data_IF_669796737662
#
_entry.id   IF_669796737662
#
_cell.length_a   1.000
_cell.length_b   1.000
_cell.length_c   1.000
_cell.angle_alpha   90.00
_cell.angle_beta   90.00
_cell.angle_gamma   90.00
#
_symmetry.space_group_name_H-M   'P 1'
#
loop_
_entity.id
_entity.type
_entity.pdbx_description
1 polymer ?
#
# COMPACT_ATOMS: atom_id res chain seq x y z
N UNK A 1 0.98 0.01 -12.62
CA UNK A 1 1.47 0.13 -12.04
C UNK A 1 2.06 0.32 -10.73
N UNK A 2 1.22 0.46 -9.63
CA UNK A 2 1.47 0.08 -8.25
C UNK A 2 2.13 -1.24 -7.42
N UNK A 3 1.85 -2.36 -8.78
CA UNK A 3 2.27 -3.61 -8.76
C UNK A 3 3.80 -3.45 -8.72
N UNK A 4 4.46 -2.55 -9.27
CA UNK A 4 5.89 -2.50 -9.39
C UNK A 4 6.59 -1.38 -8.80
N UNK A 5 5.82 -0.02 -8.72
CA UNK A 5 6.29 1.25 -7.85
C UNK A 5 5.65 0.88 -6.49
N UNK A 6 5.78 0.64 -5.35
CA UNK A 6 5.28 0.31 -4.32
C UNK A 6 4.69 1.69 -3.08
N UNK A 7 5.50 2.72 -3.31
CA UNK A 7 5.32 3.84 -2.64
C UNK A 7 4.41 4.81 -3.33
N UNK A 8 3.15 5.07 -2.89
CA UNK A 8 2.26 5.46 -3.01
C UNK A 8 2.16 7.31 -3.57
N UNK A 9 3.34 8.19 -2.93
CA UNK A 9 3.80 9.04 -3.18
C UNK A 9 4.54 9.48 -4.37
N UNK A 10 5.21 8.06 -4.33
CA UNK A 10 5.90 8.33 -6.01
C UNK A 10 4.91 8.13 -7.29
N UNK A 11 4.09 7.08 -6.91
CA UNK A 11 3.55 6.61 -7.84
C UNK A 11 2.43 7.86 -8.30
N UNK A 12 1.51 8.39 -7.52
CA UNK A 12 1.44 9.99 -7.34
C UNK A 12 1.73 10.97 -8.10
N UNK A 13 3.14 11.05 -7.87
CA UNK A 13 3.66 12.16 -8.56
C UNK A 13 4.25 11.60 -10.30
N UNK A 14 4.65 10.22 -10.48
CA UNK A 14 4.76 9.70 -11.80
C UNK A 14 3.30 9.70 -12.34
N UNK A 15 2.03 9.62 -11.78
CA UNK A 15 0.84 9.32 -12.52
C UNK A 15 -0.17 11.08 -13.10
N UNK A 16 0.53 11.98 -11.85
CA UNK A 16 0.21 12.84 -12.61
C UNK A 16 0.79 13.92 -13.44
N UNK A 17 2.31 13.31 -13.59
CA UNK A 17 2.98 13.74 -15.00
C UNK A 17 2.71 12.68 -16.03
N UNK A 18 1.98 11.80 -16.30
CA UNK A 18 1.89 10.96 -17.13
C UNK A 18 0.36 10.66 -17.66
N UNK A 19 -0.28 9.81 -16.28
CA UNK A 19 -1.52 9.70 -16.51
C UNK A 19 -2.80 10.87 -16.55
N UNK A 20 -2.43 11.95 -15.72
CA UNK A 20 -3.47 13.35 -15.80
C UNK A 20 -3.91 13.77 -17.03
N UNK A 21 -2.48 14.26 -17.65
CA UNK A 21 -3.15 15.20 -19.43
C UNK A 21 -3.92 14.05 -19.64
N UNK A 22 -3.50 13.04 -20.05
CA UNK A 22 -4.51 11.92 -21.27
C UNK A 22 -6.00 11.60 -20.48
N UNK A 23 -6.41 11.72 -18.81
CA UNK A 23 -7.49 12.44 -18.25
C UNK A 23 -8.34 13.54 -19.04
N UNK A 24 -7.45 14.61 -18.62
CA UNK A 24 -7.87 15.60 -19.12
C UNK A 24 -7.98 16.09 -20.69
N UNK A 25 -7.29 15.42 -21.69
CA UNK A 25 -7.86 14.92 -22.78
C UNK A 25 -8.92 14.01 -22.78
N UNK A 26 -9.17 13.28 -22.12
CA UNK A 26 -10.36 12.48 -22.48
C UNK A 26 -12.19 13.25 -21.77
N UNK A 27 -11.43 14.74 -21.68
CA UNK A 27 -12.64 15.41 -20.47
C UNK A 27 -12.81 15.05 -19.12
N UNK A 28 -12.16 14.92 -18.25
CA UNK A 28 -13.17 14.42 -17.05
C UNK A 28 -12.31 15.79 -16.21
N UNK A 29 -12.83 16.04 -15.32
CA UNK A 29 -12.55 17.52 -14.80
C UNK A 29 -11.33 16.67 -13.83
N UNK A 30 -10.53 18.19 -13.62
CA UNK A 30 -9.39 18.13 -13.01
C UNK A 30 -9.60 17.49 -11.53
N UNK A 31 -10.40 17.83 -10.78
CA UNK A 31 -10.69 17.10 -9.37
C UNK A 31 -11.35 15.45 -9.39
N UNK A 32 -11.77 15.06 -10.46
CA UNK A 32 -11.64 13.83 -10.72
C UNK A 32 -10.80 13.05 -11.27
N UNK A 33 -9.74 13.82 -12.33
CA UNK A 33 -8.43 12.98 -12.69
C UNK A 33 -7.79 12.86 -11.32
N UNK A 34 -7.21 14.03 -10.54
CA UNK A 34 -6.64 14.12 -9.15
C UNK A 34 -7.05 12.87 -8.60
N UNK A 35 -8.42 12.99 -8.13
CA UNK A 35 -9.29 11.82 -7.41
C UNK A 35 -8.75 10.36 -7.53
N UNK A 36 -8.83 9.90 -8.87
CA UNK A 36 -8.72 9.12 -9.63
C UNK A 36 -6.60 8.22 -9.46
N UNK A 37 -6.49 9.54 -9.71
CA UNK A 37 -4.80 9.71 -9.31
C UNK A 37 -4.70 8.93 -7.95
N UNK A 38 -4.88 10.05 -6.96
CA UNK A 38 -4.85 9.61 -5.26
C UNK A 38 -5.37 8.09 -5.02
N UNK A 39 -6.47 7.22 -5.64
CA UNK A 39 -6.42 6.82 -4.67
C UNK A 39 -5.86 5.20 -5.85
N UNK A 40 -5.12 5.29 -7.10
CA UNK A 40 -3.96 4.50 -7.44
C UNK A 40 -3.28 3.38 -6.65
N UNK A 41 -2.81 4.12 -5.70
CA UNK A 41 -1.74 3.51 -4.92
C UNK A 41 -2.66 2.84 -3.85
N UNK A 42 -3.86 2.31 -3.63
CA UNK A 42 -5.05 1.97 -2.31
C UNK A 42 -4.39 0.65 -2.26
N UNK A 43 -5.14 -0.40 -2.52
CA UNK A 43 -4.89 -1.53 -2.69
C UNK A 43 -4.60 -2.01 -3.75
N UNK A 44 -3.18 -3.14 -3.47
CA UNK A 44 -2.80 -3.95 -4.72
C UNK A 44 -1.89 -5.30 -3.97
N UNK A 45 -2.41 -6.12 -4.62
CA UNK A 45 -1.87 -7.70 -4.36
C UNK A 45 -0.58 -7.60 -4.99
N UNK A 46 0.63 -7.45 -4.61
CA UNK A 46 1.81 -7.24 -5.00
C UNK A 46 2.64 -7.74 -4.00
N UNK A 47 3.51 -8.88 -4.56
CA UNK A 47 4.46 -9.75 -3.52
C UNK A 47 5.69 -8.74 -3.02
N UNK A 48 5.57 -7.49 -3.94
CA UNK A 48 6.79 -6.61 -3.61
C UNK A 48 5.94 -5.29 -2.28
N UNK A 49 5.25 -5.26 -2.08
CA UNK A 49 4.38 -4.65 -1.28
C UNK A 49 4.76 -4.80 0.38
N UNK A 50 5.75 -3.77 0.80
CA UNK A 50 6.79 -3.78 1.82
C UNK A 50 5.61 -4.48 2.84
N UNK A 51 4.23 -3.94 2.56
CA UNK A 51 3.47 -4.16 4.33
C UNK A 51 2.84 -5.70 3.58
N UNK A 52 2.98 -6.12 2.53
CA UNK A 52 2.65 -7.35 2.14
C UNK A 52 3.68 -8.50 2.50
N UNK A 53 4.92 -7.95 2.78
CA UNK A 53 6.34 -8.99 2.90
C UNK A 53 6.40 -8.89 4.56
N UNK A 54 6.14 -8.03 5.25
CA UNK A 54 6.19 -7.88 6.96
C UNK A 54 4.52 -8.60 7.35
N UNK A 55 3.16 -8.66 6.33
CA UNK A 55 2.35 -9.37 6.88
C UNK A 55 3.02 -11.02 6.53
N UNK A 56 3.33 -11.31 5.85
CA UNK A 56 3.60 -12.79 5.57
C UNK A 56 4.17 -13.45 6.63
N UNK A 57 5.66 -12.56 6.47
CA UNK A 57 6.54 -13.01 7.96
C UNK A 57 5.77 -13.17 9.03
N UNK A 58 5.51 -12.17 9.67
CA UNK A 58 4.89 -12.42 10.96
C UNK A 58 3.88 -13.27 11.01
N UNK A 59 2.47 -13.48 10.17
CA UNK A 59 1.97 -14.65 9.85
C UNK A 59 2.32 -16.04 9.77
N UNK A 60 3.59 -16.29 9.69
CA UNK A 60 4.11 -17.25 9.30
C UNK A 60 4.17 -17.85 7.79
N UNK A 61 4.08 -17.11 7.26
CA UNK A 61 4.14 -17.66 5.47
C UNK A 61 5.04 -17.58 5.17
N UNK A 62 5.70 -18.87 4.66
CA UNK A 62 6.84 -19.16 4.27
C UNK A 62 7.41 -18.29 2.24
N UNK A 63 6.54 -17.95 1.93
CA UNK A 63 6.20 -17.39 0.65
C UNK A 63 5.60 -16.01 0.64
N UNK A 64 5.58 -15.15 0.36
CA UNK A 64 4.88 -13.80 0.29
C UNK A 64 3.71 -14.08 -0.53
N UNK A 65 4.05 -14.74 -1.98
CA UNK A 65 3.16 -14.96 -2.76
C UNK A 65 1.96 -15.62 -2.47
N UNK A 66 2.14 -16.82 -1.42
CA UNK A 66 1.09 -17.80 -1.12
C UNK A 66 0.22 -16.59 -0.45
N UNK A 67 0.58 -15.37 0.83
CA UNK A 67 -0.33 -14.84 1.66
C UNK A 67 -1.37 -14.19 0.31
N UNK A 68 0.00 -13.68 -0.84
CA UNK A 68 -0.45 -12.52 -1.18
C UNK A 68 -2.11 -12.60 -2.48
N UNK A 69 -1.45 -14.05 -2.99
CA UNK A 69 -2.68 -14.94 -3.91
C UNK A 69 -3.76 -15.51 -3.29
N UNK A 70 -3.28 -16.01 -2.64
CA UNK A 70 -4.56 -17.02 -1.69
C UNK A 70 -5.26 -16.45 -0.94
N UNK A 71 -5.03 -15.15 -0.37
CA UNK A 71 -5.36 -13.89 0.85
C UNK A 71 -5.59 -12.86 0.66
N UNK A 72 -4.73 -12.19 0.10
CA UNK A 72 -4.68 -10.36 -0.02
C UNK A 72 -5.81 -10.29 -1.90
N UNK A 73 -5.42 -11.17 -2.63
CA UNK A 73 -5.63 -11.39 -4.03
C UNK A 73 -7.34 -11.30 -3.90
N UNK A 74 -7.79 -12.59 -3.04
CA UNK A 74 -8.96 -13.20 -3.40
C UNK A 74 -10.08 -11.83 -2.68
N UNK A 75 -9.81 -11.27 -2.02
CA UNK A 75 -10.36 -10.05 -1.42
C UNK A 75 -10.37 -9.08 -2.03
N UNK A 76 -8.90 -8.19 -2.23
CA UNK A 76 -8.52 -7.26 -2.71
C UNK A 76 -9.06 -6.59 -4.09
N UNK A 77 -9.14 -7.94 -4.88
CA UNK A 77 -9.74 -7.95 -6.55
C UNK A 77 -11.06 -7.26 -6.50
N UNK A 78 -12.14 -8.02 -6.02
CA UNK A 78 -13.54 -7.50 -6.15
C UNK A 78 -13.81 -6.16 -5.16
N UNK A 79 -12.77 -6.03 -4.42
CA UNK A 79 -13.24 -4.53 -3.63
C UNK A 79 -13.00 -3.44 -4.64
N UNK A 80 -11.56 -3.69 -5.58
CA UNK A 80 -10.93 -2.24 -6.51
C UNK A 80 -12.43 -2.54 -7.57
N UNK A 81 -12.56 -3.69 -7.96
CA UNK A 81 -13.74 -3.41 -9.09
C UNK A 81 -14.94 -2.53 -8.29
N UNK A 82 -15.61 -2.70 -7.05
CA UNK A 82 -16.38 -2.42 -6.23
C UNK A 82 -16.15 -0.65 -6.44
N UNK A 83 -14.76 -0.48 -5.38
CA UNK A 83 -14.30 1.21 -5.88
C UNK A 83 -14.32 1.69 -7.21
N UNK A 84 -13.81 0.91 -8.43
CA UNK A 84 -13.90 1.70 -9.45
C UNK A 84 -15.11 1.95 -10.11
N UNK A 85 -16.69 1.26 -9.70
CA UNK A 85 -17.71 1.74 -9.67
C UNK A 85 -18.35 2.72 -8.96
N UNK A 86 -17.81 2.55 -7.79
CA UNK A 86 -18.37 3.66 -6.65
C UNK A 86 -17.48 5.19 -7.17
N UNK A 87 -16.28 4.92 -7.69
CA UNK A 87 -15.65 6.53 -8.39
C UNK A 87 -16.49 7.15 -9.90
N UNK A 88 -16.89 5.86 -10.47
CA UNK A 88 -17.78 6.36 -11.32
C UNK A 88 -18.86 7.22 -11.08
N UNK A 89 -19.71 6.61 -10.27
CA UNK A 89 -20.85 7.70 -9.86
C UNK A 89 -20.85 8.42 -9.26
N UNK A 90 -19.55 8.55 -8.02
CA UNK A 90 -19.13 9.44 -7.26
C UNK A 90 -18.37 10.48 -7.88
N UNK A 91 -17.49 10.53 -9.09
CA UNK A 91 -17.08 11.71 -9.35
C UNK A 91 -18.18 12.08 -10.52
N UNK A 92 -19.00 11.73 -10.80
CA UNK A 92 -20.12 12.32 -11.98
C UNK A 92 -21.11 13.15 -10.74
N UNK A 93 -21.25 12.28 -9.86
CA UNK A 93 -21.95 13.27 -8.81
C UNK A 93 -21.54 14.42 -8.22
N UNK A 94 -20.34 14.38 -7.97
CA UNK A 94 -19.37 15.44 -7.64
C UNK A 94 -19.05 16.55 -8.77
N UNK A 95 -18.78 16.13 -9.93
CA UNK A 95 -18.61 17.22 -11.20
C UNK A 95 -20.07 18.12 -11.36
N UNK A 96 -20.80 17.37 -11.15
CA UNK A 96 -22.61 18.06 -11.58
C UNK A 96 -22.52 19.00 -10.08
N UNK A 97 -22.22 18.44 -8.86
CA UNK A 97 -22.12 19.51 -7.69
C UNK A 97 -21.61 20.49 -7.88
N UNK A 98 -20.73 20.82 -8.58
CA UNK A 98 -19.22 21.22 -8.40
C UNK A 98 -18.95 22.49 -9.90
N UNK A 99 -19.60 21.52 -10.62
CA UNK A 99 -19.65 22.59 -11.60
C UNK A 99 -18.68 22.83 -12.50
N UNK A 100 -18.11 24.51 -12.34
CA UNK A 100 -16.95 25.03 -13.45
C UNK A 100 -15.93 25.00 -12.09
N UNK A 101 -16.73 24.46 -10.45
CA UNK A 101 -15.30 24.60 -10.04
C UNK A 101 -14.37 23.05 -9.78
N UNK A 102 -15.26 22.41 -10.46
CA UNK A 102 -14.21 21.03 -11.09
C UNK A 102 -13.16 21.03 -11.67
N UNK A 103 -13.11 22.32 -12.68
CA UNK A 103 -12.21 22.05 -13.93
C UNK A 103 -11.19 23.10 -12.93
N UNK A 104 -9.98 22.75 -12.91
CA UNK A 104 -8.72 24.23 -12.33
C UNK A 104 -8.44 24.20 -13.80
N UNK A 105 -7.62 25.26 -13.96
CA UNK A 105 -6.43 25.51 -14.72
C UNK A 105 -5.12 25.01 -14.36
N UNK A 106 -5.03 24.13 -14.47
CA UNK A 106 -3.71 23.07 -14.32
C UNK A 106 -2.97 23.71 -15.79
N UNK A 107 -1.46 23.81 -15.32
CA UNK A 107 -0.36 24.17 -16.53
C UNK A 107 0.08 22.78 -16.67
N UNK A 108 -0.11 22.11 -17.36
CA UNK A 108 0.18 20.84 -17.67
C UNK A 108 1.35 20.99 -18.79
N UNK A 109 2.14 21.76 -18.93
CA UNK A 109 2.95 22.21 -19.47
C UNK A 109 4.18 22.05 -18.31
N UNK A 110 3.87 22.05 -17.07
CA UNK A 110 4.88 21.51 -15.83
C UNK A 110 4.83 20.40 -15.09
N UNK A 111 4.16 19.79 -15.88
CA UNK A 111 3.42 18.09 -15.76
C UNK A 111 4.54 17.27 -16.49
N UNK A 112 5.44 17.81 -17.50
CA UNK A 112 6.13 17.22 -18.66
C UNK A 112 7.48 16.74 -18.06
N UNK A 113 8.01 15.67 -17.69
CA UNK A 113 9.09 14.69 -17.68
C UNK A 113 10.77 15.26 -18.18
N UNK A 114 11.40 15.85 -18.16
CA UNK A 114 12.61 15.93 -19.07
C UNK A 114 12.55 15.36 -19.84
N UNK A 115 13.16 15.95 -21.68
CA UNK A 115 12.98 15.38 -22.43
C UNK A 115 14.41 14.69 -23.13
N UNK A 116 15.18 14.46 -22.04
CA UNK A 116 16.36 12.88 -21.61
C UNK A 116 15.67 11.71 -20.98
N UNK A 117 15.07 11.31 -21.91
CA UNK A 117 14.18 9.81 -21.60
C UNK A 117 15.69 8.99 -21.95
N UNK A 118 16.24 7.65 -20.83
CA UNK A 118 17.09 6.64 -20.71
C UNK A 118 16.22 5.80 -21.80
N UNK A 119 17.37 4.99 -22.07
CA UNK A 119 16.66 4.26 -23.30
C UNK A 119 15.68 3.32 -23.02
N UNK A 120 14.64 2.78 -24.16
CA UNK A 120 13.28 2.39 -23.50
C UNK A 120 13.76 1.05 -23.18
N UNK A 121 14.44 0.04 -23.22
CA UNK A 121 14.96 -0.89 -22.82
C UNK A 121 15.03 -0.90 -20.95
N UNK A 122 15.07 0.46 -20.25
CA UNK A 122 15.31 0.68 -19.56
C UNK A 122 13.77 0.51 -17.93
N UNK A 123 12.78 0.71 -18.82
CA UNK A 123 11.07 0.07 -18.44
C UNK A 123 11.49 -1.36 -18.14
N UNK A 124 12.61 -2.00 -18.14
CA UNK A 124 12.46 -3.08 -17.52
C UNK A 124 12.50 -3.35 -16.46
N UNK A 125 13.95 -2.70 -16.23
CA UNK A 125 14.48 -3.23 -14.85
C UNK A 125 13.58 -2.83 -13.28
N UNK A 126 12.64 -2.37 -13.38
CA UNK A 126 11.49 -2.36 -12.43
C UNK A 126 10.86 -3.55 -12.48
N UNK A 127 10.65 -4.05 -13.85
CA UNK A 127 9.74 -5.71 -13.54
C UNK A 127 10.99 -6.69 -13.45
N UNK A 128 11.86 -6.38 -13.17
CA UNK A 128 13.35 -7.79 -12.75
C UNK A 128 12.63 -8.46 -11.69
N UNK A 129 12.69 -7.22 -10.50
CA UNK A 129 12.03 -8.07 -9.18
C UNK A 129 10.61 -9.01 -9.17
N UNK A 130 9.51 -8.34 -9.89
CA UNK A 130 8.14 -9.12 -9.77
C UNK A 130 8.52 -10.17 -10.58
N UNK A 131 9.01 -10.40 -12.01
CA UNK A 131 9.47 -11.54 -12.66
C UNK A 131 10.48 -12.29 -12.42
N UNK A 132 11.45 -12.07 -11.38
CA UNK A 132 11.99 -13.05 -10.49
C UNK A 132 11.42 -13.81 -9.50
N UNK A 133 10.48 -13.56 -8.68
CA UNK A 133 9.47 -13.67 -7.31
C UNK A 133 8.68 -14.47 -8.38
N UNK A 134 8.14 -14.10 -9.15
CA UNK A 134 6.88 -15.42 -9.48
C UNK A 134 7.65 -16.29 -10.00
N UNK A 135 8.24 -16.47 -11.46
CA UNK A 135 9.10 -17.51 -11.71
C UNK A 135 9.90 -18.76 -10.46
N UNK A 136 10.64 -17.80 -9.63
CA UNK A 136 10.91 -18.56 -8.43
C UNK A 136 9.44 -19.01 -7.79
N UNK A 137 8.43 -18.50 -7.39
CA UNK A 137 7.99 -18.83 -6.68
C UNK A 137 6.54 -19.95 -7.37
N UNK A 138 6.35 -19.64 -8.30
CA UNK A 138 5.59 -21.09 -9.44
C UNK A 138 6.61 -22.29 -9.79
N UNK A 139 7.56 -21.87 -10.64
CA UNK A 139 8.59 -23.38 -11.06
C UNK A 139 9.47 -23.85 -10.22
N UNK A 140 10.24 -22.54 -9.17
CA UNK A 140 11.43 -23.68 -8.58
C UNK A 140 11.20 -23.36 -6.69
N UNK A 141 9.60 -23.52 -6.38
CA UNK A 141 9.50 -23.54 -4.95
C UNK A 141 9.93 -24.44 -4.15
N UNK A 142 11.36 -24.91 -3.99
CA UNK A 142 12.35 -26.12 -4.22
C UNK A 142 13.54 -25.21 -3.57
N UNK A 143 13.62 -23.91 -3.98
CA UNK A 143 14.49 -23.05 -3.86
C UNK A 143 14.15 -22.39 -2.94
N UNK A 144 14.97 -21.97 -2.12
CA UNK A 144 14.48 -21.24 -0.93
C UNK A 144 15.47 -19.35 -1.58
N UNK A 145 14.88 -18.90 -2.57
CA UNK A 145 15.30 -17.53 -2.94
C UNK A 145 14.35 -16.37 -1.89
N UNK A 146 15.12 -15.65 -1.19
CA UNK A 146 14.38 -14.82 -0.12
C UNK A 146 14.40 -13.64 -1.00
N UNK A 147 13.32 -12.61 -0.37
CA UNK A 147 13.22 -11.37 -1.63
C UNK A 147 14.65 -10.63 -1.60
N UNK A 148 15.37 -10.56 -0.37
CA UNK A 148 16.92 -10.08 -0.42
C UNK A 148 18.13 -10.45 -1.79
N UNK A 149 17.81 -11.76 -1.84
CA UNK A 149 18.62 -12.03 -2.99
C UNK A 149 18.11 -11.76 -4.06
N UNK A 150 17.11 -11.45 -4.31
CA UNK A 150 16.10 -10.84 -5.34
C UNK A 150 16.16 -9.52 -6.20
N UNK A 151 16.42 -8.87 -4.78
CA UNK A 151 16.14 -7.45 -5.01
C UNK A 151 17.84 -6.84 -4.97
N UNK A 152 18.93 -7.68 -4.32
CA UNK A 152 20.55 -7.49 -4.47
C UNK A 152 21.13 -7.77 -6.34
N UNK A 153 20.38 -9.11 -6.66
CA UNK A 153 20.28 -9.04 -8.25
C UNK A 153 19.84 -8.27 -9.26
N UNK A 154 18.95 -7.78 -8.59
CA UNK A 154 18.08 -6.82 -9.64
C UNK A 154 18.87 -5.47 -9.27
N UNK A 155 19.26 -5.40 -8.47
CA UNK A 155 20.48 -4.13 -8.02
C UNK A 155 21.91 -4.20 -8.79
N UNK A 156 22.35 -5.40 -8.67
CA UNK A 156 23.75 -5.82 -9.46
C UNK A 156 23.63 -5.75 -10.94
N UNK A 157 22.26 -6.22 -11.46
CA UNK A 157 22.04 -5.99 -12.86
C UNK A 157 22.06 -4.90 -13.64
N UNK A 158 21.33 -4.13 -12.52
CA UNK A 158 20.66 -2.70 -13.12
C UNK A 158 22.21 -1.84 -12.77
N UNK A 159 22.79 -2.22 -12.12
CA UNK A 159 24.17 -1.75 -11.83
C UNK A 159 25.40 -1.93 -12.68
N UNK A 160 25.52 -3.09 -13.15
CA UNK A 160 26.02 -3.05 -14.64
C UNK A 160 25.94 -2.45 -16.12
N UNK A 161 24.73 -3.01 -16.11
CA UNK A 161 24.23 -2.29 -17.51
C UNK A 161 24.17 -0.60 -17.28
N UNK A 162 24.31 -0.35 -16.58
CA UNK A 162 24.42 1.62 -16.32
C UNK A 162 26.02 2.00 -16.46
N UNK A 163 26.84 0.84 -16.06
CA UNK A 163 28.19 0.75 -15.54
C UNK A 163 28.83 0.76 -17.28
N UNK A 164 28.45 -0.16 -17.79
CA UNK A 164 28.74 -0.79 -19.18
C UNK A 164 28.61 0.49 -19.99
N UNK A 165 27.13 1.49 -20.12
CA UNK A 165 26.56 2.31 -20.68
C UNK A 165 27.12 3.77 -20.70
N UNK A 166 27.43 4.25 -19.37
CA UNK A 166 28.06 5.28 -19.23
C UNK A 166 29.56 5.30 -18.85
N UNK A 167 30.40 3.66 -18.82
CA UNK A 167 31.46 4.18 -18.29
C UNK A 167 32.30 4.57 -17.26
N UNK A 168 31.41 5.24 -16.40
CA UNK A 168 31.79 6.19 -15.06
C UNK A 168 31.41 5.09 -14.30
N UNK A 169 32.98 5.19 -13.31
CA UNK A 169 32.50 4.22 -11.84
C UNK A 169 32.17 4.85 -10.76
N UNK A 170 32.09 6.63 -10.75
CA UNK A 170 31.94 7.42 -10.01
C UNK A 170 31.04 7.75 -9.69
N UNK A 171 30.21 8.40 -10.81
CA UNK A 171 28.79 9.06 -10.88
C UNK A 171 28.20 7.33 -10.64
N UNK A 172 28.21 6.16 -10.85
CA UNK A 172 27.70 5.21 -10.71
C UNK A 172 27.66 4.48 -9.62
N UNK A 173 28.77 4.94 -8.64
CA UNK A 173 28.84 4.35 -7.35
C UNK A 173 27.95 5.60 -6.58
N UNK A 174 28.37 6.82 -6.93
CA UNK A 174 27.29 7.95 -6.30
C UNK A 174 25.62 7.46 -6.00
N UNK A 175 25.34 7.16 -7.64
CA UNK A 175 23.85 6.75 -7.61
C UNK A 175 23.39 5.73 -6.76
N UNK A 176 24.21 4.41 -6.83
CA UNK A 176 24.33 3.49 -5.70
C UNK A 176 24.06 3.35 -4.30
N UNK A 177 24.17 4.79 -4.10
CA UNK A 177 24.39 5.65 -2.64
C UNK A 177 22.88 5.59 -2.48
N UNK A 178 22.04 6.13 -3.88
CA UNK A 178 20.60 6.46 -3.63
C UNK A 178 19.69 5.19 -2.90
N UNK A 179 20.15 3.62 -3.42
CA UNK A 179 19.87 2.68 -3.14
C UNK A 179 20.31 2.03 -1.80
N UNK A 180 21.44 2.43 -1.14
CA UNK A 180 21.60 2.08 0.02
C UNK A 180 20.82 3.30 1.16
N UNK A 181 20.59 4.40 0.77
CA UNK A 181 20.29 5.18 1.31
C UNK A 181 18.58 5.14 1.45
N UNK A 182 17.52 4.42 0.52
CA UNK A 182 16.37 3.65 0.48
C UNK A 182 16.44 2.35 1.73
N UNK A 183 17.10 2.04 1.43
CA UNK A 183 17.26 0.39 2.50
C UNK A 183 17.79 1.23 4.20
N UNK A 184 18.25 2.61 4.54
CA UNK A 184 18.40 2.89 5.46
C UNK A 184 16.97 3.43 5.81
N UNK A 185 16.38 4.13 4.59
CA UNK A 185 15.14 4.71 5.25
C UNK A 185 14.26 3.32 5.35
N UNK A 186 14.07 3.06 4.96
CA UNK A 186 13.18 1.44 4.89
C UNK A 186 13.30 0.94 6.58
N UNK A 187 14.46 0.79 6.66
CA UNK A 187 14.74 0.16 8.37
C UNK A 187 14.43 1.18 9.58
N UNK A 188 14.99 2.36 9.51
CA UNK A 188 14.37 3.21 10.20
C UNK A 188 12.55 3.31 10.12
N UNK A 189 12.09 3.32 9.38
CA UNK A 189 10.26 3.49 9.14
C UNK A 189 9.88 2.09 9.46
N UNK A 190 10.25 0.78 9.23
CA UNK A 190 9.64 -0.53 9.44
C UNK A 190 10.45 -0.93 10.60
N UNK A 191 11.62 -1.19 10.30
CA UNK A 191 12.34 -2.36 11.51
C UNK A 191 12.22 -1.96 12.87
N UNK A 192 12.54 -0.53 13.24
CA UNK A 192 12.37 0.26 14.20
C UNK A 192 10.53 0.06 14.89
N UNK A 193 9.95 0.29 13.79
CA UNK A 193 9.02 0.27 14.74
C UNK A 193 8.31 -1.52 14.99
N UNK A 194 8.73 -2.08 13.90
CA UNK A 194 8.34 -3.71 14.20
C UNK A 194 9.31 -4.27 15.80
N UNK A 195 10.63 -3.45 15.73
CA UNK A 195 11.42 -3.90 17.23
C UNK A 195 10.66 -3.00 18.51
N UNK A 196 9.71 -2.06 18.07
CA UNK A 196 9.60 -1.50 19.34
C UNK A 196 7.89 -2.13 19.32
N UNK A 197 7.50 -2.28 18.95
CA UNK A 197 5.89 -3.26 18.41
C UNK A 197 6.41 -4.48 19.34
N UNK A 198 7.49 -5.34 18.83
CA UNK A 198 7.69 -6.72 19.56
C UNK A 198 8.18 -6.62 20.97
N UNK A 199 8.73 -6.07 21.01
CA UNK A 199 9.47 -5.44 22.79
C UNK A 199 8.23 -5.02 23.61
N UNK A 200 7.06 -4.15 23.56
CA UNK A 200 5.94 -4.02 23.70
C UNK A 200 5.42 -5.63 24.07
N UNK A 201 5.31 -6.16 22.93
CA UNK A 201 4.60 -7.64 23.08
C UNK A 201 5.08 -8.44 24.12
N UNK A 202 6.19 -8.51 24.15
CA UNK A 202 6.91 -9.34 24.81
C UNK A 202 6.71 -8.56 26.42
N UNK A 203 6.77 -7.49 26.81
CA UNK A 203 6.68 -6.58 28.32
C UNK A 203 5.38 -7.39 28.38
N UNK A 204 4.08 -6.60 27.34
CA UNK A 204 2.66 -7.03 28.34
C UNK A 204 2.36 -8.69 28.34
N UNK A 205 3.31 -9.77 27.42
CA UNK A 205 3.25 -10.84 27.71
C UNK A 205 4.08 -11.38 28.93
N UNK A 206 4.79 -10.93 29.56
CA UNK A 206 5.42 -10.94 30.42
C UNK A 206 4.54 -10.76 31.65
N UNK A 207 3.48 -9.65 31.55
CA UNK A 207 3.17 -9.26 33.12
C UNK A 207 1.86 -9.71 32.94
N UNK A 208 1.31 -10.71 32.29
CA UNK A 208 0.00 -11.47 31.80
C UNK A 208 -1.23 -10.71 31.45
N UNK A 209 -0.69 -9.56 30.99
CA UNK A 209 -1.94 -8.34 30.27
C UNK A 209 -2.36 -8.71 29.23
N UNK A 210 -1.59 -9.62 27.91
CA UNK A 210 -2.71 -10.13 27.04
C UNK A 210 -3.51 -11.46 27.35
N UNK A 211 -2.99 -12.16 28.01
CA UNK A 211 -3.73 -13.17 28.95
C UNK A 211 -5.24 -13.02 29.71
N UNK A 212 -4.93 -11.86 30.46
CA UNK A 212 -5.75 -11.14 30.78
C UNK A 212 -6.82 -10.75 29.73
N UNK A 213 -6.36 -9.90 28.73
CA UNK A 213 -7.70 -9.26 27.64
C UNK A 213 -8.05 -10.63 26.63
N UNK A 214 -7.18 -11.36 26.50
CA UNK A 214 -7.80 -12.72 25.75
C UNK A 214 -9.51 -13.41 26.70
N UNK A 215 -8.96 -13.11 27.92
CA UNK A 215 -9.52 -14.20 29.06
C UNK A 215 -11.17 -13.23 28.52
N UNK A 216 -11.31 -11.84 28.72
CA UNK A 216 -12.27 -11.05 28.69
C UNK A 216 -13.05 -11.44 27.50
N UNK A 217 -12.32 -11.76 26.01
CA UNK A 217 -12.71 -11.91 24.89
C UNK A 217 -13.32 -13.27 24.26
N UNK A 218 -12.70 -14.17 25.33
CA UNK A 218 -13.36 -15.91 25.02
C UNK A 218 -14.77 -15.89 25.49
N UNK A 219 -15.07 -15.10 26.55
CA UNK A 219 -16.59 -15.69 26.61
C UNK A 219 -17.44 -14.43 25.16
N UNK A 220 -17.14 -13.93 24.45
CA UNK A 220 -17.88 -13.20 23.45
C UNK A 220 -18.12 -14.37 22.36
N UNK A 221 -18.73 -14.70 22.01
CA UNK A 221 -19.57 -15.31 20.79
C UNK A 221 -18.96 -14.53 19.47
N UNK A 222 -18.04 -15.18 18.42
CA UNK A 222 -17.48 -13.91 17.28
C UNK A 222 -16.10 -13.39 17.73
N UNK A 223 -15.78 -14.00 18.81
CA UNK A 223 -14.51 -13.11 19.15
C UNK A 223 -13.48 -12.46 18.03
N UNK A 224 -13.58 -13.54 16.96
CA UNK A 224 -12.55 -12.94 15.61
C UNK A 224 -13.64 -12.22 14.61
N UNK A 225 -14.63 -11.58 14.72
CA UNK A 225 -15.34 -10.61 14.09
C UNK A 225 -15.08 -9.68 14.72
N UNK A 226 -15.09 -9.39 16.64
CA UNK A 226 -15.29 -8.42 17.16
C UNK A 226 -13.61 -8.20 17.03
N UNK A 227 -12.65 -8.94 17.12
CA UNK A 227 -11.64 -8.38 17.04
C UNK A 227 -10.81 -7.35 15.74
N UNK A 228 -11.28 -8.67 14.41
CA UNK A 228 -11.34 -7.71 13.18
C UNK A 228 -11.98 -6.06 12.97
N UNK A 229 -13.09 -5.84 13.86
CA UNK A 229 -13.81 -4.82 13.95
C UNK A 229 -13.36 -3.79 14.26
N UNK A 230 -12.43 -4.07 15.83
CA UNK A 230 -11.74 -3.01 16.85
C UNK A 230 -10.28 -2.93 16.03
N UNK A 231 -9.57 -3.84 15.42
CA UNK A 231 -8.39 -3.35 14.71
C UNK A 231 -8.53 -2.92 13.81
N UNK A 232 -9.65 -2.97 12.96
CA UNK A 232 -9.72 -2.29 11.38
C UNK A 232 -10.07 -0.62 11.92
N UNK A 233 -10.99 -0.93 12.49
CA UNK A 233 -11.81 1.09 13.11
C UNK A 233 -10.30 1.18 14.12
N UNK A 234 -9.95 0.56 15.07
CA UNK A 234 -8.47 1.66 15.37
C UNK A 234 -7.52 2.08 14.23
N UNK A 235 -7.52 1.50 13.32
CA UNK A 235 -6.39 1.47 12.16
C UNK A 235 -7.29 2.72 11.48
N UNK A 236 -8.18 2.36 11.26
CA UNK A 236 -9.07 3.51 10.31
C UNK A 236 -8.86 4.99 11.06
N UNK A 237 -9.09 5.20 12.67
CA UNK A 237 -9.41 6.47 13.07
C UNK A 237 -7.54 6.73 13.07
N UNK A 238 -6.60 6.02 13.81
CA UNK A 238 -5.46 6.63 13.71
C UNK A 238 -4.75 7.43 12.35
N UNK A 239 -4.96 5.97 11.21
CA UNK A 239 -4.49 6.51 9.72
C UNK A 239 -4.92 7.93 9.52
N UNK A 240 -6.31 7.98 9.86
CA UNK A 240 -6.63 9.19 9.43
C UNK A 240 -6.26 10.35 9.82
N UNK A 241 -6.33 10.57 11.17
CA UNK A 241 -5.06 11.55 11.43
C UNK A 241 -3.28 11.50 11.63
N UNK A 242 -3.08 10.65 11.23
CA UNK A 242 -1.57 10.55 11.23
C UNK A 242 -1.23 10.88 9.31
N UNK A 243 -2.63 10.13 8.83
CA UNK A 243 -1.77 10.28 7.19
C UNK A 243 -0.96 8.71 6.31
N UNK A 244 -0.58 8.22 7.55
CA UNK A 244 0.25 6.83 7.69
C UNK A 244 -0.30 6.03 7.75
N UNK A 245 -0.84 5.21 6.80
CA UNK A 245 -1.47 3.71 6.84
C UNK A 245 0.12 2.55 7.18
N UNK A 246 0.79 2.78 6.53
CA UNK A 246 1.85 1.28 7.18
C UNK A 246 2.27 1.60 8.00
N UNK A 247 2.65 2.84 9.21
CA UNK A 247 3.26 3.16 10.35
C UNK A 247 2.43 2.60 11.12
N UNK A 248 1.03 2.55 11.15
CA UNK A 248 0.04 2.09 12.09
C UNK A 248 0.21 0.63 11.92
N UNK A 249 -0.34 0.17 10.60
CA UNK A 249 -0.10 -1.35 10.60
C UNK A 249 1.34 -1.93 11.00
N UNK A 250 2.18 -1.30 10.97
CA UNK A 250 3.65 -2.34 11.65
C UNK A 250 3.91 -1.84 12.73
N UNK A 251 2.80 -1.49 13.64
CA UNK A 251 2.76 -1.21 15.12
C UNK A 251 2.21 -2.19 15.71
N UNK A 252 1.37 -2.44 15.06
CA UNK A 252 -0.08 -3.38 15.68
C UNK A 252 -0.06 -4.78 14.87
N UNK A 253 0.60 -5.12 13.53
CA UNK A 253 1.16 -6.65 13.28
C UNK A 253 1.47 -7.62 14.05
N UNK A 254 2.93 -7.02 15.15
CA UNK A 254 3.17 -8.15 15.92
C UNK A 254 2.25 -8.52 17.03
N UNK A 255 1.37 -7.89 17.31
CA UNK A 255 0.06 -8.07 18.64
C UNK A 255 -1.02 -9.19 18.00
N UNK A 256 -0.75 -9.03 16.15
CA UNK A 256 -2.14 -10.32 15.95
C UNK A 256 -2.11 -11.54 15.79
N UNK A 257 -1.18 -12.64 15.96
CA UNK A 257 -0.67 -13.73 16.26
C UNK A 257 -0.91 -13.78 17.48
N UNK A 258 -0.56 -13.26 18.98
CA UNK A 258 -0.45 -13.64 20.21
C UNK A 258 -2.07 -13.28 20.58
N UNK A 259 -2.76 -12.59 19.96
CA UNK A 259 -3.87 -12.36 20.19
C UNK A 259 -4.94 -13.19 19.25
N UNK A 260 -4.51 -13.64 18.45
CA UNK A 260 -5.99 -14.58 17.88
C UNK A 260 -4.96 -15.93 17.71
N UNK A 261 -4.02 -16.81 18.72
CA UNK A 261 -4.15 -18.11 19.16
C UNK A 261 -4.76 -17.73 20.50
N UNK A 262 -4.68 -16.95 20.83
CA UNK A 262 -6.01 -16.89 22.45
C UNK A 262 -7.10 -17.34 22.22
N UNK A 263 -7.58 -16.24 21.28
CA UNK A 263 -9.43 -16.27 20.81
C UNK A 263 -9.30 -17.35 20.03
N UNK A 264 -8.65 -18.18 19.95
CA UNK A 264 -8.76 -18.85 18.93
C UNK A 264 -9.34 -19.06 17.28
N UNK A 265 -8.84 -17.45 16.88
CA UNK A 265 -8.85 -17.52 15.37
C UNK A 265 -7.94 -17.25 14.51
N UNK A 266 -8.00 -17.82 13.23
CA UNK A 266 -7.23 -17.38 12.25
C UNK A 266 -6.70 -15.76 12.05
N UNK A 267 -5.24 -15.71 12.44
CA UNK A 267 -4.65 -14.24 12.53
C UNK A 267 -4.78 -13.39 11.15
N UNK A 268 -4.94 -14.32 10.22
CA UNK A 268 -5.57 -13.43 8.91
C UNK A 268 -6.83 -12.90 8.56
N UNK A 269 -7.52 -13.25 9.81
CA UNK A 269 -9.19 -12.44 9.71
C UNK A 269 -8.65 -11.02 10.37
N UNK A 270 -7.99 -10.77 11.11
CA UNK A 270 -7.52 -9.78 11.58
C UNK A 270 -6.94 -8.76 10.93
N UNK A 271 -5.54 -9.51 10.75
CA UNK A 271 -4.29 -8.55 10.12
C UNK A 271 -4.71 -8.08 8.45
N UNK A 272 -5.38 -8.91 7.93
CA UNK A 272 -5.47 -8.46 6.55
C UNK A 272 -6.52 -7.46 6.40
N UNK A 273 -7.98 -7.33 7.21
CA UNK A 273 -8.70 -6.39 7.01
C UNK A 273 -7.92 -4.78 7.43
N UNK A 274 -7.16 -5.02 8.15
CA UNK A 274 -6.61 -4.14 9.07
C UNK A 274 -5.41 -3.32 8.21
N UNK A 275 -4.52 -4.51 7.29
CA UNK A 275 -3.44 -3.85 6.52
C UNK A 275 -4.34 -3.18 5.05
N UNK A 276 -5.57 -3.17 4.65
CA UNK A 276 -6.46 -2.95 3.81
C UNK A 276 -6.85 -1.66 3.91
N UNK A 277 -7.27 -1.63 5.16
CA UNK A 277 -8.25 -0.35 6.13
C UNK A 277 -6.96 0.62 5.99
N UNK A 278 -5.89 0.53 6.25
CA UNK A 278 -4.42 1.15 6.96
C UNK A 278 -4.34 2.01 5.49
N UNK A 279 -3.88 1.62 4.24
CA UNK A 279 -3.78 1.67 2.69
C UNK A 279 -5.02 2.38 2.26
N UNK A 280 -6.50 1.99 2.26
CA UNK A 280 -7.76 2.86 1.84
C UNK A 280 -7.80 3.75 2.77
N UNK A 281 -7.49 4.17 4.23
CA UNK A 281 -8.13 5.33 4.91
C UNK A 281 -6.81 6.22 4.75
N UNK A 282 -5.85 5.59 4.40
CA UNK A 282 -4.44 6.87 3.95
C UNK A 282 -4.38 7.29 3.17
N UNK A 283 -5.75 7.10 1.82
CA UNK A 283 -6.09 7.62 0.52
C UNK A 283 -7.51 9.19 0.95
N UNK A 284 -7.99 8.90 1.99
CA UNK A 284 -8.62 9.96 2.06
C UNK A 284 -8.20 10.39 3.49
N UNK A 285 -7.33 10.68 3.96
CA UNK A 285 -6.76 11.26 4.85
C UNK A 285 -5.96 13.03 4.61
N UNK A 286 -6.40 13.88 4.41
CA UNK A 286 -5.94 15.08 4.04
C UNK A 286 -4.62 15.25 4.26
N UNK A 287 -3.79 15.09 5.54
CA UNK A 287 -2.38 14.73 6.05
C UNK A 287 -1.29 13.95 5.04
N UNK A 288 -1.99 12.85 4.83
CA UNK A 288 -1.03 11.94 3.63
C UNK A 288 -0.43 12.48 2.48
N UNK A 289 0.47 12.42 2.74
CA UNK A 289 1.50 12.49 1.11
C UNK A 289 0.79 12.96 -0.10
N UNK A 290 0.29 11.65 -0.24
CA UNK A 290 -0.24 11.38 -1.59
C UNK A 290 -1.32 12.61 -1.55
N UNK A 291 -2.21 12.44 -0.85
CA UNK A 291 -2.94 13.37 -1.34
C UNK A 291 -3.00 14.94 -1.05
N UNK A 292 -1.92 15.56 -0.14
CA UNK A 292 -0.98 16.88 -0.60
C UNK A 292 -0.18 17.01 -1.99
N UNK A 293 0.57 15.94 -2.05
CA UNK A 293 1.12 15.81 -3.31
C UNK A 293 0.11 16.27 -4.48
N UNK A 294 -0.63 15.35 -4.44
CA UNK A 294 -1.66 15.64 -5.74
C UNK A 294 -2.47 16.97 -5.70
N UNK A 295 -3.01 17.46 -4.37
CA UNK A 295 -3.52 18.32 -4.43
C UNK A 295 -2.85 19.76 -4.42
N UNK A 296 -1.70 19.71 -4.72
CA UNK A 296 -0.55 20.67 -4.63
C UNK A 296 -0.67 21.33 -6.49
N UNK A 297 -0.24 19.46 -6.87
CA UNK A 297 -0.63 19.22 -8.41
C UNK A 297 -1.39 20.47 -9.30
N UNK A 298 -2.70 19.94 -8.59
CA UNK A 298 -3.49 20.24 -9.23
C UNK A 298 -3.94 21.96 -8.65
N UNK A 299 -3.49 22.56 -7.46
CA UNK A 299 -3.61 23.91 -6.82
C UNK A 299 -4.75 23.98 -6.21
N UNK A 300 -5.50 22.76 -5.19
CA UNK A 300 -6.17 22.72 -4.36
C UNK A 300 -6.12 22.39 -3.07
N UNK A 301 -6.87 22.53 -2.17
CA UNK A 301 -6.92 22.43 -0.70
C UNK A 301 -6.76 20.79 -0.86
N UNK A 302 -6.27 20.35 0.06
CA UNK A 302 -6.06 18.21 0.22
C UNK A 302 -7.74 18.31 0.27
N UNK A 303 -8.38 18.69 1.05
CA UNK A 303 -9.88 18.61 1.66
C UNK A 303 -10.80 18.28 0.31
N UNK A 304 -10.22 19.34 -0.79
CA UNK A 304 -11.19 18.63 -2.26
C UNK A 304 -10.47 17.65 -2.40
N UNK A 305 -9.56 17.18 -2.76
CA UNK A 305 -9.26 16.00 -3.39
C UNK A 305 -9.61 14.98 -1.99
N UNK A 306 -10.17 15.24 -0.97
CA UNK A 306 -10.28 14.04 0.04
C UNK A 306 -12.10 13.52 -0.40
N UNK A 307 -12.49 15.35 -0.60
CA UNK A 307 -14.38 14.89 -1.05
C UNK A 307 -14.07 14.26 -2.12
N UNK A 308 -13.12 13.96 -3.28
CA UNK A 308 -13.26 13.16 -3.95
C UNK A 308 -12.94 11.74 -3.88
N UNK A 309 -12.25 11.01 -2.93
CA UNK A 309 -11.85 10.00 -2.62
C UNK A 309 -12.30 9.45 -1.75
N UNK A 310 -13.12 10.08 -0.40
CA UNK A 310 -13.88 9.62 0.67
C UNK A 310 -14.59 8.60 0.22
N UNK A 311 -16.10 8.88 -0.42
CA UNK A 311 -17.31 7.71 -0.43
C UNK A 311 -16.49 6.15 -1.46
N UNK A 312 -16.15 6.54 -2.46
CA UNK A 312 -15.46 5.22 -3.27
C UNK A 312 -14.66 4.70 -2.48
N UNK A 313 -13.20 5.26 -1.36
CA UNK A 313 -12.81 4.12 -0.38
C UNK A 313 -13.01 4.03 1.04
N UNK A 314 -14.58 4.92 1.25
CA UNK A 314 -15.22 4.60 2.35
C UNK A 314 -16.40 2.80 1.79
N UNK A 315 -16.57 3.18 0.88
CA UNK A 315 -17.28 1.54 0.05
C UNK A 315 -16.50 0.12 0.31
N UNK A 316 -15.15 0.76 -0.21
CA UNK A 316 -14.22 0.37 -0.31
C UNK A 316 -13.32 -0.47 0.80
N UNK A 317 -13.60 -0.11 1.73
CA UNK A 317 -12.99 0.01 3.09
C UNK A 317 -14.63 -1.36 3.52
N UNK A 318 -15.87 -0.69 3.54
CA UNK A 318 -16.98 -1.49 3.85
C UNK A 318 -16.55 -3.14 3.06
N UNK A 319 -16.50 -2.97 2.03
CA UNK A 319 -16.67 -4.16 1.14
C UNK A 319 -15.21 -5.50 1.43
N UNK A 320 -14.48 -4.74 2.30
CA UNK A 320 -13.02 -5.20 2.65
C UNK A 320 -13.49 -6.18 4.07
N UNK A 321 -13.86 -5.28 4.77
CA UNK A 321 -15.16 -5.99 6.55
C UNK A 321 -15.57 -7.10 5.87
N UNK A 322 -16.93 -7.11 4.76
CA UNK A 322 -17.71 -7.50 4.15
C UNK A 322 -17.59 -8.79 3.54
N UNK A 323 -16.25 -8.70 2.66
CA UNK A 323 -15.54 -9.97 2.25
C UNK A 323 -14.89 -10.38 2.69
N UNK A 324 -13.96 -10.16 3.89
CA UNK A 324 -13.41 -10.90 5.03
C UNK A 324 -14.51 -11.63 5.72
N UNK A 325 -15.33 -11.36 6.46
CA UNK A 325 -16.07 -11.91 6.98
C UNK A 325 -17.14 -12.86 6.36
N UNK A 326 -16.89 -13.33 5.30
CA UNK A 326 -17.85 -14.16 4.40
C UNK A 326 -16.14 -15.69 4.22
N UNK A 327 -15.59 -15.09 3.94
CA UNK A 327 -14.15 -15.99 3.76
C UNK A 327 -14.06 -16.61 5.20
N UNK A 328 -13.79 -16.28 6.62
CA UNK A 328 -13.12 -16.60 7.51
C UNK A 328 -14.07 -16.32 8.39
N UNK A 329 -15.58 -16.28 8.65
CA UNK A 329 -16.20 -15.98 9.74
C UNK A 329 -17.54 -17.52 9.00
N UNK A 330 -17.36 -18.13 7.65
CA UNK A 330 -17.80 -18.99 7.77
C UNK A 330 -16.85 -20.51 7.36
#
# INVERSE_FOLDING_TARGET
MSLIIPSAASLAVILMATLYPILRVAKMSSLSAAGVIATTATIVPTPLGGDNVVAAKILGFEHVVDYVTMHHAVISLPVLVIIGIAHYFWQKYMDKRQGAAAFTDVDESKLTTNSQLPPAYYALFPLIPLFLIVVFGLFFRQIKIGLVEITLFSFALAFIVELIRKGDLREQMKNSSLFFTGMGQGFSQVVVLIVAASTLVAGLTAIGAISTVASLVKEVNNAGIGLMFIFSGLTALITLISGSGNAVFYSFIELIPSIANQAHVDPVMIALPMQLTSNLIRAISPVSAVVIIVASVVKVSPIEVVKRTSVPLLVGFVATLIFTLIRYSF
#
